data_IF_441346409018
#
_entry.id   IF_441346409018
#
_cell.length_a   1.000
_cell.length_b   1.000
_cell.length_c   1.000
_cell.angle_alpha   90.00
_cell.angle_beta   90.00
_cell.angle_gamma   90.00
#
_symmetry.space_group_name_H-M   'P 1'
#
loop_
_entity.id
_entity.type
_entity.pdbx_description
1 polymer ?
#
# COMPACT_ATOMS: atom_id res chain seq x y z
N UNK A 1 -10.56 -2.35 -0.44
CA UNK A 1 -9.17 -1.96 -1.21
C UNK A 1 -8.37 -2.49 -1.86
N UNK A 2 -7.31 -2.51 -0.57
CA UNK A 2 -5.98 -3.91 -0.71
C UNK A 2 -5.96 -5.07 -1.34
N UNK A 3 -7.03 -5.39 -0.57
CA UNK A 3 -7.79 -7.10 -1.07
C UNK A 3 -7.80 -6.89 -2.66
N UNK A 4 -8.42 -6.03 -3.37
CA UNK A 4 -9.00 -5.75 -5.06
C UNK A 4 -7.83 -5.66 -5.04
N UNK A 5 -6.65 -5.05 -4.99
CA UNK A 5 -5.63 -4.77 -5.87
C UNK A 5 -4.62 -5.65 -5.76
N UNK A 6 -5.04 -6.67 -5.22
CA UNK A 6 -3.74 -7.99 -4.73
C UNK A 6 -4.89 -9.03 -5.08
N UNK A 7 -6.21 -9.21 -6.18
CA UNK A 7 -6.82 -10.00 -6.27
C UNK A 7 -6.61 -10.56 -7.60
N UNK A 8 -6.26 -11.41 -8.45
CA UNK A 8 -6.35 -12.37 -9.63
C UNK A 8 -7.50 -12.00 -10.37
N UNK A 9 -6.77 -10.98 -11.28
CA UNK A 9 -7.83 -10.64 -12.43
C UNK A 9 -7.97 -11.36 -13.88
N UNK A 10 -8.48 -11.68 -14.77
CA UNK A 10 -8.31 -11.94 -15.97
C UNK A 10 -8.02 -10.86 -16.57
N UNK A 11 -7.21 -10.44 -17.46
CA UNK A 11 -6.59 -9.39 -18.79
C UNK A 11 -8.03 -9.38 -19.45
N UNK A 12 -8.30 -7.90 -20.16
CA UNK A 12 -8.98 -7.61 -20.55
C UNK A 12 -8.70 -7.79 -22.65
N UNK A 13 -9.74 -7.76 -23.20
CA UNK A 13 -9.55 -8.11 -24.19
C UNK A 13 -8.88 -7.74 -25.72
N UNK A 14 -8.12 -6.45 -25.00
CA UNK A 14 -7.16 -5.31 -25.54
C UNK A 14 -5.66 -5.81 -24.87
N UNK A 15 -5.64 -6.09 -24.04
CA UNK A 15 -5.02 -6.40 -23.40
C UNK A 15 -4.14 -8.34 -23.56
N UNK A 16 -4.79 -8.65 -24.14
CA UNK A 16 -4.16 -10.26 -23.99
C UNK A 16 -2.72 -10.57 -24.14
N UNK A 17 -2.34 -11.51 -23.67
CA UNK A 17 -0.61 -11.97 -23.16
C UNK A 17 -0.32 -12.58 -24.40
N UNK A 18 1.27 -11.97 -24.63
CA UNK A 18 1.70 -13.04 -25.67
C UNK A 18 2.53 -13.85 -25.30
N UNK A 19 2.07 -14.95 -25.02
CA UNK A 19 2.73 -16.36 -24.68
C UNK A 19 3.79 -16.62 -25.61
N UNK A 20 4.97 -16.89 -24.59
CA UNK A 20 6.02 -17.12 -24.78
C UNK A 20 6.15 -18.94 -25.85
N UNK A 21 5.38 -19.64 -25.05
CA UNK A 21 5.41 -21.33 -25.57
C UNK A 21 4.21 -21.21 -26.58
N UNK A 22 3.34 -20.83 -26.54
CA UNK A 22 2.09 -20.71 -27.73
C UNK A 22 2.40 -19.88 -29.01
N UNK A 23 3.38 -19.05 -28.75
CA UNK A 23 3.81 -17.59 -29.62
C UNK A 23 2.75 -16.87 -29.91
N UNK A 24 1.71 -16.58 -29.53
CA UNK A 24 0.44 -15.97 -30.05
C UNK A 24 -0.12 -15.36 -28.37
N UNK A 25 -1.08 -14.34 -29.09
CA UNK A 25 -1.35 -13.50 -27.75
C UNK A 25 -3.04 -14.36 -27.33
N UNK A 26 -2.97 -14.70 -26.34
CA UNK A 26 -4.06 -15.06 -25.34
C UNK A 26 -4.76 -14.39 -24.14
N UNK A 27 -5.69 -15.15 -23.47
CA UNK A 27 -6.60 -14.78 -22.26
C UNK A 27 -5.52 -15.26 -21.67
N UNK A 28 -5.17 -14.36 -20.14
CA UNK A 28 -4.05 -14.57 -19.38
C UNK A 28 -4.82 -13.72 -17.96
N UNK A 29 -5.09 -14.72 -16.85
CA UNK A 29 -4.24 -13.92 -15.35
C UNK A 29 -3.09 -12.93 -15.05
N UNK A 30 -3.66 -12.23 -14.63
CA UNK A 30 -2.54 -11.21 -13.43
C UNK A 30 -3.14 -10.83 -11.95
N UNK A 31 -1.95 -10.82 -11.51
CA UNK A 31 -1.69 -10.79 -9.64
C UNK A 31 -1.01 -9.75 -9.26
N UNK A 32 -0.91 -8.79 -8.72
CA UNK A 32 -0.10 -8.07 -7.88
C UNK A 32 0.08 -8.51 -6.20
N UNK A 33 1.28 -8.46 -5.81
CA UNK A 33 2.27 -8.30 -4.53
C UNK A 33 3.06 -7.41 -4.41
N UNK A 34 2.73 -7.44 -2.64
CA UNK A 34 3.77 -6.63 -2.42
C UNK A 34 4.99 -7.50 -1.91
N UNK A 35 6.33 -6.80 -2.41
CA UNK A 35 7.15 -7.14 -2.66
C UNK A 35 8.26 -7.33 -1.25
N UNK A 36 8.37 -5.46 -0.91
CA UNK A 36 8.89 -4.71 0.05
C UNK A 36 7.96 -4.22 0.73
N UNK A 37 7.88 -3.94 1.97
CA UNK A 37 7.39 -2.59 2.49
C UNK A 37 8.28 -1.64 2.87
N UNK A 38 7.66 -0.36 2.45
CA UNK A 38 8.51 1.17 3.10
C UNK A 38 8.40 1.49 4.22
N UNK A 39 9.37 2.09 4.88
CA UNK A 39 8.97 2.87 6.15
C UNK A 39 7.82 3.75 5.95
N UNK A 40 7.54 4.56 5.16
CA UNK A 40 6.60 5.38 5.25
C UNK A 40 5.92 4.92 3.78
N UNK A 41 4.74 4.57 3.89
CA UNK A 41 3.78 3.41 2.77
C UNK A 41 2.50 5.30 2.79
N UNK A 42 2.43 5.09 0.82
CA UNK A 42 1.87 6.19 0.45
C UNK A 42 0.74 5.24 -0.36
N UNK A 43 -0.61 5.64 -0.07
CA UNK A 43 -1.52 5.16 -0.62
C UNK A 43 -2.61 6.13 -1.63
N UNK A 44 -2.71 5.50 -2.70
CA UNK A 44 -3.42 6.45 -3.25
C UNK A 44 -4.92 6.14 -4.08
N UNK A 45 -6.11 6.84 -3.49
CA UNK A 45 -7.04 6.51 -3.59
C UNK A 45 -7.61 6.79 -5.49
N UNK A 46 -7.72 6.08 -6.01
CA UNK A 46 -7.69 6.41 -7.61
C UNK A 46 -9.46 6.69 -7.29
N UNK A 47 -9.69 8.06 -7.06
CA UNK A 47 -10.88 8.79 -7.15
C UNK A 47 -11.56 9.44 -8.54
N UNK A 48 -10.64 9.46 -9.31
CA UNK A 48 -10.59 10.09 -10.88
C UNK A 48 -10.99 8.83 -12.06
N UNK A 49 -12.00 9.22 -12.69
CA UNK A 49 -12.49 8.15 -13.39
C UNK A 49 -12.41 9.11 -15.10
N UNK A 50 -11.85 8.76 -15.93
CA UNK A 50 -12.06 8.99 -17.13
C UNK A 50 -12.58 8.15 -18.25
N UNK A 51 -13.25 8.42 -18.80
CA UNK A 51 -14.04 7.93 -20.24
C UNK A 51 -13.88 9.10 -21.07
N UNK A 52 -14.03 8.80 -22.78
CA UNK A 52 -14.27 9.17 -23.76
C UNK A 52 -14.71 10.62 -23.52
N UNK A 53 -15.93 10.74 -23.02
CA UNK A 53 -16.99 12.01 -23.12
C UNK A 53 -17.21 12.55 -21.89
N UNK A 54 -16.43 11.81 -20.17
CA UNK A 54 -16.98 12.37 -18.61
C UNK A 54 -15.83 11.73 -18.14
N UNK A 55 -15.61 13.10 -17.15
CA UNK A 55 -14.72 13.11 -16.46
C UNK A 55 -15.76 13.15 -15.04
N UNK A 56 -15.12 11.83 -13.62
CA UNK A 56 -15.73 12.07 -12.70
C UNK A 56 -15.34 11.91 -11.80
N UNK A 57 -15.30 12.84 -10.55
CA UNK A 57 -15.19 12.52 -9.21
C UNK A 57 -15.92 11.22 -8.59
N UNK A 58 -15.01 9.84 -7.77
CA UNK A 58 -15.63 9.47 -6.90
C UNK A 58 -15.37 10.05 -5.19
N UNK A 59 -16.53 10.07 -5.12
CA UNK A 59 -17.24 10.82 -4.09
C UNK A 59 -17.42 10.18 -2.76
N UNK A 60 -17.14 8.91 -2.90
CA UNK A 60 -17.43 7.45 -1.95
C UNK A 60 -17.06 7.47 -0.83
N UNK A 61 -17.10 7.55 0.54
CA UNK A 61 -16.56 7.82 1.73
C UNK A 61 -15.85 6.25 1.75
N UNK A 62 -14.52 6.08 2.32
CA UNK A 62 -13.85 4.78 1.99
C UNK A 62 -13.46 5.22 3.52
N UNK A 63 -13.46 4.44 4.50
CA UNK A 63 -13.07 3.93 5.79
C UNK A 63 -11.40 3.55 5.90
N UNK A 64 -10.85 4.26 6.58
CA UNK A 64 -9.47 3.59 7.07
C UNK A 64 -9.27 3.59 8.28
N UNK A 65 -7.88 3.06 8.57
CA UNK A 65 -7.83 2.95 10.60
C UNK A 65 -6.83 3.78 10.50
N UNK A 66 -6.71 4.47 11.66
CA UNK A 66 -5.32 5.19 12.06
C UNK A 66 -4.56 5.05 12.74
N UNK A 67 -4.87 3.74 14.01
CA UNK A 67 -3.50 2.49 13.96
C UNK A 67 -3.49 1.36 13.31
N UNK A 68 -2.96 0.62 13.30
CA UNK A 68 -2.25 -0.99 13.66
C UNK A 68 -3.16 -1.63 12.07
N UNK A 69 -2.68 -0.31 10.78
CA UNK A 69 -3.43 -0.77 9.68
C UNK A 69 -2.04 -1.89 9.48
N UNK A 70 -2.15 -3.51 8.88
CA UNK A 70 -1.88 -4.53 8.99
C UNK A 70 -1.67 -4.73 7.18
N UNK A 71 -0.44 -4.65 6.82
CA UNK A 71 -0.18 -5.22 5.54
C UNK A 71 0.11 -6.67 5.14
N UNK A 72 0.44 -7.55 6.32
CA UNK A 72 1.03 -8.37 6.19
C UNK A 72 0.67 -9.44 5.35
N UNK A 73 -0.91 -9.40 4.97
CA UNK A 73 -1.79 -10.32 4.12
C UNK A 73 -1.17 -9.73 2.41
N UNK A 74 -0.96 -9.20 2.26
CA UNK A 74 -0.68 -8.46 0.98
C UNK A 74 0.73 -8.45 0.39
N UNK A 75 1.61 -9.01 1.39
CA UNK A 75 3.14 -8.82 1.03
C UNK A 75 2.90 -10.32 0.33
N UNK A 76 4.16 -11.14 -0.95
CA UNK A 76 4.37 -11.93 -1.07
C UNK A 76 4.84 -13.08 0.84
N UNK A 77 4.36 -14.04 1.29
CA UNK A 77 5.05 -14.48 1.74
C UNK A 77 5.78 -15.50 1.15
N UNK A 78 6.83 -15.38 1.97
CA UNK A 78 7.72 -16.55 1.01
C UNK A 78 7.06 -18.08 1.10
N UNK A 79 6.28 -18.22 0.40
CA UNK A 79 6.09 -19.44 0.47
C UNK A 79 7.46 -20.63 0.00
N UNK A 80 8.22 -20.40 0.97
CA UNK A 80 9.19 -21.55 1.04
C UNK A 80 9.21 -21.78 2.80
N UNK A 81 8.51 -22.35 3.58
CA UNK A 81 8.24 -22.40 4.47
C UNK A 81 9.38 -24.35 4.56
N UNK A 82 10.27 -23.76 5.13
CA UNK A 82 11.75 -24.58 5.05
C UNK A 82 11.15 -25.86 4.94
N UNK A 83 9.98 -26.29 5.57
CA UNK A 83 9.07 -28.07 5.21
C UNK A 83 9.18 -28.47 4.32
N UNK A 84 8.79 -27.65 3.27
CA UNK A 84 8.13 -28.05 2.07
C UNK A 84 9.50 -28.22 0.92
N UNK A 85 10.72 -27.46 1.29
CA UNK A 85 11.79 -27.83 0.54
C UNK A 85 12.66 -28.98 0.90
N UNK A 86 12.24 -29.61 1.84
CA UNK A 86 12.83 -31.13 2.27
C UNK A 86 12.67 -32.11 1.08
N UNK A 87 11.07 -32.33 0.87
CA UNK A 87 10.80 -32.78 -0.30
C UNK A 87 11.30 -33.29 -1.46
N UNK A 88 11.59 -31.73 -2.00
CA UNK A 88 11.85 -31.73 -3.56
C UNK A 88 13.27 -31.42 -3.69
N UNK A 89 14.00 -30.85 -2.71
CA UNK A 89 15.36 -31.00 -3.35
C UNK A 89 16.34 -32.15 -2.29
N UNK A 90 16.42 -33.17 -2.52
CA UNK A 90 17.96 -33.41 -2.57
C UNK A 90 19.39 -33.47 -2.91
N UNK A 91 18.54 -33.27 -3.77
CA UNK A 91 19.78 -32.79 -5.06
C UNK A 91 20.47 -31.55 -5.29
N UNK A 92 19.67 -30.25 -5.31
CA UNK A 92 19.86 -28.59 -4.74
C UNK A 92 20.64 -28.15 -3.67
N UNK A 93 20.93 -29.61 -2.46
CA UNK A 93 21.98 -29.04 -0.92
C UNK A 93 23.16 -27.76 -1.30
N UNK A 94 23.64 -28.09 -2.98
CA UNK A 94 25.19 -27.63 -3.08
C UNK A 94 24.75 -26.41 -3.26
N UNK A 95 23.79 -25.64 -4.11
CA UNK A 95 23.18 -24.32 -5.04
C UNK A 95 22.78 -23.52 -4.39
N UNK A 96 22.27 -24.44 -2.66
CA UNK A 96 21.51 -23.48 -1.93
C UNK A 96 23.05 -22.60 -0.54
N UNK A 97 23.71 -23.52 -0.55
CA UNK A 97 25.10 -22.74 0.60
C UNK A 97 25.35 -21.98 0.29
N UNK A 98 25.96 -21.60 -1.01
CA UNK A 98 26.42 -20.13 -1.45
C UNK A 98 25.90 -19.08 -1.25
N UNK A 99 24.41 -18.97 -1.34
CA UNK A 99 23.22 -17.70 -1.12
C UNK A 99 22.82 -18.05 0.34
N UNK A 100 23.11 -18.97 1.16
CA UNK A 100 22.71 -19.03 2.84
C UNK A 100 23.46 -17.85 3.52
N UNK A 101 24.91 -17.67 3.22
CA UNK A 101 25.46 -16.27 3.62
C UNK A 101 25.62 -14.93 3.85
N UNK A 102 24.26 -14.44 2.66
CA UNK A 102 24.01 -13.24 2.91
C UNK A 102 22.33 -13.09 2.73
N UNK A 103 21.69 -13.83 3.27
CA UNK A 103 19.67 -14.04 3.47
C UNK A 103 19.65 -13.99 4.58
N UNK A 104 20.05 -13.77 5.47
CA UNK A 104 19.14 -13.67 6.93
C UNK A 104 19.21 -12.49 7.59
N UNK A 105 18.44 -11.69 7.03
CA UNK A 105 17.84 -10.30 8.03
C UNK A 105 16.59 -10.02 7.52
N UNK A 106 15.85 -11.08 7.67
CA UNK A 106 14.31 -10.29 7.57
C UNK A 106 14.05 -10.24 9.05
N UNK A 107 14.84 -9.33 9.49
CA UNK A 107 14.42 -8.84 11.11
C UNK A 107 12.22 -9.07 11.22
N UNK A 108 12.16 -9.59 11.81
CA UNK A 108 10.65 -9.66 12.60
C UNK A 108 10.00 -8.23 12.34
N UNK A 109 10.21 -7.75 11.84
CA UNK A 109 9.85 -6.29 11.30
C UNK A 109 8.16 -6.46 11.14
N UNK A 110 7.26 -5.75 12.38
CA UNK A 110 5.82 -5.45 12.31
C UNK A 110 5.49 -4.53 10.92
N UNK A 111 4.87 -5.50 9.77
CA UNK A 111 3.85 -4.70 9.03
C UNK A 111 2.80 -4.19 9.37
N UNK A 112 2.98 -3.42 10.52
CA UNK A 112 1.82 -2.59 11.32
C UNK A 112 2.53 -1.22 10.81
N UNK A 113 1.44 -0.26 10.52
CA UNK A 113 1.21 1.30 9.85
C UNK A 113 -0.15 1.94 10.71
N UNK A 114 0.95 3.10 11.44
CA UNK A 114 0.00 4.14 12.06
C UNK A 114 -0.22 5.19 11.27
N UNK A 115 -1.73 5.85 10.62
CA UNK A 115 -1.64 6.89 10.02
C UNK A 115 -0.74 8.24 10.34
N UNK A 116 0.00 8.51 9.53
CA UNK A 116 0.67 9.92 10.02
C UNK A 116 0.04 11.30 9.12
N UNK A 117 -0.79 11.32 8.17
CA UNK A 117 -1.40 12.21 7.28
C UNK A 117 -2.20 11.52 6.30
N UNK A 118 -3.16 12.40 6.09
CA UNK A 118 -4.01 12.38 4.81
C UNK A 118 -4.19 13.75 3.86
N UNK A 119 -4.29 13.88 2.20
CA UNK A 119 -4.89 14.96 1.12
C UNK A 119 -5.89 14.58 1.05
N UNK A 120 -6.64 15.54 1.19
CA UNK A 120 -8.19 15.31 0.85
C UNK A 120 -8.15 16.81 -0.15
N UNK A 121 -9.28 15.78 -1.47
CA UNK A 121 -9.34 16.83 -2.44
C UNK A 121 -10.65 17.11 -2.27
N UNK A 122 -10.92 18.77 -2.16
CA UNK A 122 -12.50 18.94 -2.17
C UNK A 122 -12.91 19.78 -3.47
N UNK A 123 -14.18 19.72 -3.77
CA UNK A 123 -14.63 19.91 -5.30
C UNK A 123 -15.44 18.98 -5.66
N UNK A 124 -16.00 18.82 -7.30
CA UNK A 124 -16.61 18.04 -7.61
C UNK A 124 -16.22 17.86 -8.86
N UNK A 125 -14.90 18.59 -9.80
CA UNK A 125 -14.46 18.84 -10.74
C UNK A 125 -12.91 17.53 -10.98
N UNK A 126 -12.49 17.36 -11.61
CA UNK A 126 -11.45 16.89 -12.42
C UNK A 126 -10.52 18.03 -12.37
N UNK A 127 -11.03 19.13 -13.60
CA UNK A 127 -9.80 20.34 -14.01
C UNK A 127 -10.09 21.66 -12.71
N UNK A 128 -10.79 21.21 -11.34
CA UNK A 128 -10.67 22.11 -10.24
C UNK A 128 -10.99 21.72 -8.68
N UNK A 129 -10.11 22.50 -8.33
CA UNK A 129 -11.07 21.64 -6.88
C UNK A 129 -9.62 22.44 -5.37
N UNK A 130 -10.06 21.76 -4.46
CA UNK A 130 -9.03 22.62 -3.80
C UNK A 130 -8.23 21.50 -2.83
N UNK A 131 -7.22 21.31 -2.38
CA UNK A 131 -6.50 20.49 -1.62
C UNK A 131 -5.97 20.84 -0.26
N UNK A 132 -6.56 20.43 0.46
CA UNK A 132 -5.97 20.39 1.81
C UNK A 132 -5.39 19.27 2.54
N UNK A 133 -4.28 19.06 3.40
CA UNK A 133 -4.48 18.02 4.58
C UNK A 133 -4.09 17.76 5.85
N UNK A 134 -4.51 16.94 6.48
CA UNK A 134 -4.64 16.37 7.91
C UNK A 134 -3.62 15.75 8.45
N UNK A 135 -2.62 16.33 9.36
CA UNK A 135 -1.20 15.44 9.60
C UNK A 135 -1.34 15.22 11.40
N UNK A 136 -0.70 14.13 11.97
CA UNK A 136 -0.44 14.42 12.92
C UNK A 136 0.86 14.13 13.36
N UNK A 137 1.51 14.16 15.06
CA UNK A 137 3.08 14.07 15.56
C UNK A 137 2.34 12.81 16.29
N UNK A 138 4.05 12.81 17.36
CA UNK A 138 3.96 11.55 18.01
C UNK A 138 2.99 11.47 19.19
N UNK A 139 2.77 12.79 19.28
CA UNK A 139 1.46 13.23 20.49
C UNK A 139 0.12 12.72 19.93
N UNK A 140 -0.54 12.45 19.01
CA UNK A 140 -1.73 12.31 18.34
C UNK A 140 -2.63 13.52 18.67
N UNK A 141 -2.38 14.54 18.43
CA UNK A 141 -2.85 15.95 17.92
C UNK A 141 -2.57 16.35 16.94
N UNK A 142 -3.84 16.06 16.22
CA UNK A 142 -4.28 16.40 14.76
C UNK A 142 -4.09 17.93 14.41
N UNK A 143 -4.12 17.92 13.23
CA UNK A 143 -3.76 19.74 12.62
C UNK A 143 -4.47 19.49 11.59
N UNK A 144 -5.22 20.12 11.09
CA UNK A 144 -5.70 20.68 9.39
C UNK A 144 -4.77 22.08 9.08
N UNK A 145 -4.31 21.36 7.44
CA UNK A 145 -3.55 22.21 7.16
C UNK A 145 -4.45 22.89 5.86
N UNK A 146 -5.00 24.21 5.46
CA UNK A 146 -5.17 24.78 4.30
C UNK A 146 -4.66 25.81 4.16
N UNK A 147 -4.07 25.99 3.02
CA UNK A 147 -3.29 26.96 2.57
C UNK A 147 -1.97 27.19 4.05
N UNK A 148 -2.41 28.76 4.05
CA UNK A 148 -1.50 29.92 5.02
C UNK A 148 -2.32 29.17 6.34
N UNK A 149 -3.19 28.92 6.66
CA UNK A 149 -4.26 28.62 7.82
C UNK A 149 -4.17 26.67 8.79
N UNK A 150 -3.51 27.34 9.27
CA UNK A 150 -3.07 25.67 10.19
C UNK A 150 -3.92 25.42 11.59
N UNK A 151 -4.94 24.62 12.14
CA UNK A 151 -6.23 24.51 12.98
C UNK A 151 -6.17 22.82 13.53
N UNK A 152 -6.15 23.29 15.16
CA UNK A 152 -6.38 21.81 15.86
C UNK A 152 -7.83 20.96 15.55
N UNK A 153 -7.43 19.54 14.82
CA UNK A 153 -9.01 19.13 14.98
C UNK A 153 -8.86 17.72 15.57
N UNK A 154 -9.79 16.94 15.51
CA UNK A 154 -10.15 16.03 16.79
C UNK A 154 -9.77 15.10 15.42
N UNK A 155 -9.69 13.66 15.85
CA UNK A 155 -9.09 12.34 15.28
C UNK A 155 -10.85 11.93 14.30
N UNK A 156 -11.94 12.32 14.95
CA UNK A 156 -13.45 11.93 13.96
C UNK A 156 -13.10 13.16 12.40
N UNK A 157 -13.03 13.95 12.86
CA UNK A 157 -12.95 14.84 11.83
C UNK A 157 -12.24 14.22 10.11
N UNK A 158 -10.76 14.21 10.60
CA UNK A 158 -10.10 13.23 9.94
C UNK A 158 -10.79 11.96 9.32
N UNK A 159 -11.08 10.70 10.08
CA UNK A 159 -12.48 9.83 10.15
C UNK A 159 -13.26 10.10 8.86
N UNK A 160 -13.69 10.81 9.25
CA UNK A 160 -15.00 11.34 8.48
C UNK A 160 -14.87 11.92 7.06
N UNK A 161 -13.32 12.77 7.18
CA UNK A 161 -12.92 12.72 5.43
C UNK A 161 -13.06 12.17 3.96
N UNK A 162 -13.02 12.58 3.45
CA UNK A 162 -12.78 11.97 1.81
C UNK A 162 -11.50 11.97 1.23
N UNK A 163 -10.50 11.35 2.16
CA UNK A 163 -9.10 10.75 2.35
C UNK A 163 -9.04 10.62 0.58
N UNK A 164 -7.95 11.04 -0.29
CA UNK A 164 -7.48 10.80 -1.64
C UNK A 164 -6.19 10.03 -1.48
N UNK A 165 -4.80 10.77 -0.92
CA UNK A 165 -3.86 10.26 -0.33
C UNK A 165 -3.57 9.98 0.74
N UNK A 166 -3.02 8.58 1.34
CA UNK A 166 -3.00 8.66 2.76
C UNK A 166 -1.51 8.36 3.08
N UNK A 167 -0.81 8.81 3.92
CA UNK A 167 0.83 8.57 4.68
C UNK A 167 0.59 7.54 5.55
N UNK A 168 0.99 6.30 5.44
CA UNK A 168 1.23 5.23 6.70
C UNK A 168 2.85 5.36 7.34
N UNK A 169 3.36 5.53 8.32
CA UNK A 169 4.33 5.06 8.75
C UNK A 169 4.27 4.07 9.48
N UNK A 170 5.49 3.24 9.26
CA UNK A 170 5.53 1.82 9.76
C UNK A 170 5.79 1.99 11.19
N UNK A 171 5.68 1.68 12.27
CA UNK A 171 5.52 1.43 13.92
C UNK A 171 6.75 1.46 14.07
N UNK A 172 7.59 0.68 13.49
CA UNK A 172 9.11 0.21 14.36
C UNK A 172 9.93 1.21 13.77
N UNK A 173 9.70 2.14 12.86
CA UNK A 173 10.67 2.98 12.17
C UNK A 173 10.66 4.06 13.43
N UNK A 174 9.67 4.40 14.30
CA UNK A 174 9.79 4.75 15.58
C UNK A 174 10.42 4.18 16.85
N UNK A 175 10.45 2.80 16.73
CA UNK A 175 11.29 2.50 17.94
C UNK A 175 13.04 2.69 17.51
N UNK A 176 13.09 2.88 16.27
CA UNK A 176 14.80 3.33 16.08
C UNK A 176 15.42 4.30 16.00
N UNK A 177 14.95 5.44 16.21
CA UNK A 177 14.82 6.67 16.44
C UNK A 177 14.86 7.59 17.67
N UNK A 178 14.06 6.65 18.86
CA UNK A 178 13.78 7.17 20.32
C UNK A 178 15.05 7.29 21.31
N UNK A 179 15.67 6.15 20.98
CA UNK A 179 16.77 6.29 22.31
C UNK A 179 17.95 7.55 22.14
N UNK A 180 17.80 9.00 21.82
CA UNK A 180 18.29 10.09 21.84
C UNK A 180 17.34 11.10 22.48
N UNK A 181 17.34 11.14 23.80
CA UNK A 181 17.65 12.54 24.70
C UNK A 181 17.34 11.90 26.02
#
# INVERSE_FOLDING_TARGET
CLSKFTELEELGETELYNCPTCKKKQRSSKKFWIRMLPNVLCLHLKRFKWNDCFRSKLDVHIGFPIKDLDMSPFILSNIVSISMISIIIRDLKILLKHTIQHGTRNSCGSSIYDLAAIIVHHGNGVGSGHYTSYATHHDSCWHHFNDSSVTICNEDTVLKSKAYILFYIRRQFFSINGSTT
#
